data_IF_130635926569
#
_entry.id   IF_130635926569
#
_cell.length_a   1.000
_cell.length_b   1.000
_cell.length_c   1.000
_cell.angle_alpha   90.00
_cell.angle_beta   90.00
_cell.angle_gamma   90.00
#
_symmetry.space_group_name_H-M   'P 1'
#
loop_
_entity.id
_entity.type
_entity.pdbx_description
1 polymer ?
#
# COMPACT_ATOMS: atom_id res chain seq x y z
N UNK A 1 6.46 11.01 -4.41
CA UNK A 1 5.02 9.44 -5.35
C UNK A 1 5.91 8.57 -4.95
N UNK A 2 5.17 7.10 -4.43
CA UNK A 2 5.59 5.65 -5.04
C UNK A 2 5.31 4.91 -6.16
N UNK A 3 5.59 4.65 -6.78
CA UNK A 3 4.80 3.95 -8.19
C UNK A 3 5.14 2.48 -7.68
N UNK A 4 3.76 1.61 -8.03
CA UNK A 4 3.66 -0.08 -8.09
C UNK A 4 3.70 -0.28 -9.07
N UNK A 5 4.87 -0.81 -9.62
CA UNK A 5 4.57 -1.23 -11.17
C UNK A 5 3.67 -2.51 -11.53
N UNK A 6 3.16 -2.42 -12.92
CA UNK A 6 2.86 -3.75 -13.12
C UNK A 6 2.87 -5.22 -12.87
N UNK A 7 4.27 -5.38 -13.08
CA UNK A 7 4.63 -6.83 -13.06
C UNK A 7 5.88 -6.28 -12.45
N UNK A 8 6.42 -7.05 -11.79
CA UNK A 8 8.28 -7.03 -11.45
C UNK A 8 9.08 -8.20 -11.99
N UNK A 9 10.34 -8.36 -11.65
CA UNK A 9 11.59 -9.13 -12.24
C UNK A 9 10.99 -10.24 -10.51
N UNK A 10 10.67 -11.65 -10.95
CA UNK A 10 10.57 -12.58 -10.48
C UNK A 10 12.28 -12.98 -9.62
N UNK A 11 11.80 -12.73 -8.29
CA UNK A 11 13.10 -12.94 -7.06
C UNK A 11 13.24 -14.65 -7.29
N UNK A 12 14.50 -14.90 -7.35
CA UNK A 12 14.21 -16.14 -6.89
C UNK A 12 14.21 -17.04 -5.32
N UNK A 13 14.01 -17.78 -5.48
CA UNK A 13 13.33 -18.55 -4.51
C UNK A 13 12.75 -18.01 -3.45
N UNK A 14 11.54 -16.52 -4.16
CA UNK A 14 10.56 -15.81 -3.42
C UNK A 14 9.47 -16.04 -4.35
N UNK A 15 8.26 -16.97 -3.68
CA UNK A 15 7.01 -17.14 -4.31
C UNK A 15 6.48 -15.98 -4.35
N UNK A 16 5.75 -15.90 -5.77
CA UNK A 16 4.46 -14.87 -6.12
C UNK A 16 5.77 -13.32 -6.03
N UNK A 17 6.81 -13.39 -6.21
CA UNK A 17 7.62 -12.65 -6.33
C UNK A 17 7.75 -11.34 -7.66
N UNK A 18 6.69 -12.19 -8.63
CA UNK A 18 6.40 -11.80 -9.86
C UNK A 18 5.10 -10.73 -9.54
N UNK A 19 4.65 -10.66 -8.79
CA UNK A 19 3.12 -9.84 -8.70
C UNK A 19 3.77 -8.58 -8.80
N UNK A 20 3.45 -7.62 -9.52
CA UNK A 20 3.60 -6.27 -9.36
C UNK A 20 1.81 -5.94 -8.85
N UNK A 21 1.03 -4.28 -9.39
CA UNK A 21 0.28 -3.74 -8.90
C UNK A 21 -1.26 -5.08 -9.30
N UNK A 22 -2.27 -5.29 -8.00
CA UNK A 22 -3.05 -5.96 -8.91
C UNK A 22 -3.83 -5.90 -9.89
N UNK A 23 -3.93 -4.82 -10.63
CA UNK A 23 -4.75 -4.20 -11.98
C UNK A 23 -3.39 -4.65 -13.06
N UNK A 24 -2.40 -5.26 -13.07
CA UNK A 24 -1.47 -5.15 -14.09
C UNK A 24 -0.93 -3.91 -14.77
N UNK A 25 -1.33 -2.67 -14.07
CA UNK A 25 -1.24 -1.35 -14.63
C UNK A 25 -0.26 -0.48 -13.29
N UNK A 26 0.54 0.48 -13.44
CA UNK A 26 1.15 1.06 -12.74
C UNK A 26 0.22 2.44 -11.57
N UNK A 27 0.36 1.30 -10.53
CA UNK A 27 -0.69 2.53 -9.36
C UNK A 27 0.54 3.04 -8.73
N UNK A 28 0.21 4.50 -8.65
CA UNK A 28 0.89 5.22 -8.10
C UNK A 28 -0.03 5.55 -6.79
N UNK A 29 0.94 5.50 -5.84
CA UNK A 29 0.53 5.52 -4.80
C UNK A 29 1.06 7.25 -3.92
N UNK A 30 0.73 7.83 -3.78
CA UNK A 30 1.30 9.30 -3.17
C UNK A 30 1.58 8.94 -1.20
N UNK A 31 2.31 9.65 -0.57
CA UNK A 31 3.05 9.41 0.28
C UNK A 31 2.84 10.20 0.90
N UNK A 32 2.29 10.04 2.73
CA UNK A 32 2.21 11.22 3.93
C UNK A 32 3.31 11.63 4.22
N UNK A 33 3.86 13.09 4.92
CA UNK A 33 4.86 13.24 5.55
C UNK A 33 5.25 11.77 6.05
N UNK A 34 4.42 11.53 7.35
CA UNK A 34 4.68 10.50 8.11
C UNK A 34 5.06 9.09 7.63
N UNK A 35 4.29 9.09 6.36
CA UNK A 35 4.81 7.52 5.72
C UNK A 35 6.21 7.66 5.01
N UNK A 36 6.65 8.97 4.70
CA UNK A 36 7.91 9.16 4.22
C UNK A 36 9.45 9.36 5.51
N UNK A 37 8.81 10.01 6.75
CA UNK A 37 9.76 9.82 7.96
C UNK A 37 9.84 8.33 8.18
N UNK A 38 8.92 7.56 8.20
CA UNK A 38 8.89 6.35 8.56
C UNK A 38 10.00 5.92 7.57
N UNK A 39 9.38 5.80 5.94
CA UNK A 39 10.66 5.23 5.11
C UNK A 39 12.21 5.86 5.34
N UNK A 40 12.18 7.15 5.51
CA UNK A 40 13.94 7.63 5.84
C UNK A 40 14.16 6.73 7.18
N UNK A 41 13.39 6.38 8.34
CA UNK A 41 14.49 5.82 8.91
C UNK A 41 14.72 4.16 8.81
N UNK A 42 13.64 3.50 7.80
CA UNK A 42 13.85 2.50 7.51
C UNK A 42 15.20 2.44 6.57
N UNK A 43 15.66 3.72 5.81
CA UNK A 43 16.60 3.29 5.05
C UNK A 43 17.84 4.05 5.59
N UNK A 44 18.18 4.17 7.19
CA UNK A 44 18.89 4.00 7.68
C UNK A 44 19.61 3.22 8.03
N UNK A 45 18.75 1.92 8.61
CA UNK A 45 19.04 0.54 8.69
C UNK A 45 19.02 -0.12 7.12
N UNK A 46 18.14 0.00 6.30
CA UNK A 46 18.69 -1.03 5.14
C UNK A 46 19.10 -0.51 3.95
N UNK A 47 19.35 0.91 3.92
CA UNK A 47 19.57 1.83 2.53
C UNK A 47 20.42 1.30 1.68
N UNK A 48 21.65 0.33 2.27
CA UNK A 48 22.34 0.03 1.02
C UNK A 48 21.67 -1.42 0.72
N UNK A 49 20.64 -2.33 0.58
CA UNK A 49 20.20 -3.19 0.41
C UNK A 49 19.52 -3.11 -0.62
N UNK A 50 18.89 -3.95 -1.41
CA UNK A 50 18.17 -3.88 -2.85
C UNK A 50 16.30 -3.78 -2.28
N UNK A 51 16.05 -4.28 -0.99
CA UNK A 51 14.95 -4.29 -0.44
C UNK A 51 14.59 -2.74 0.49
N UNK A 52 14.03 -2.33 0.42
CA UNK A 52 13.34 -1.64 1.72
C UNK A 52 13.47 -2.33 3.22
N UNK A 53 12.47 -3.39 2.95
CA UNK A 53 11.89 -4.40 3.60
C UNK A 53 12.82 -5.56 3.89
N UNK A 54 14.08 -5.70 4.31
CA UNK A 54 14.51 -7.13 4.09
C UNK A 54 14.01 -7.97 5.12
N UNK A 55 14.25 -9.07 4.78
CA UNK A 55 14.44 -10.63 5.50
C UNK A 55 14.96 -10.43 6.64
N UNK A 56 14.63 -11.20 7.87
CA UNK A 56 15.36 -11.16 9.15
C UNK A 56 16.35 -12.48 9.09
N UNK A 57 15.92 -13.47 8.13
CA UNK A 57 16.98 -14.64 7.58
C UNK A 57 18.03 -14.05 6.39
N UNK A 58 17.77 -13.80 5.78
CA UNK A 58 18.04 -13.59 4.31
C UNK A 58 17.96 -12.32 4.03
N UNK A 59 18.94 -11.14 4.17
CA UNK A 59 19.00 -10.08 3.53
C UNK A 59 18.84 -9.89 2.26
N UNK A 60 19.12 -10.44 1.20
CA UNK A 60 18.93 -11.00 -0.08
C UNK A 60 17.55 -10.77 -0.54
N UNK A 61 16.79 -11.40 0.64
CA UNK A 61 14.89 -11.79 0.43
C UNK A 61 14.30 -10.45 0.84
N UNK A 62 13.26 -10.12 0.04
CA UNK A 62 11.97 -9.30 1.18
C UNK A 62 11.47 -9.55 1.96
N UNK A 63 11.22 -9.10 3.17
CA UNK A 63 10.48 -9.18 4.36
C UNK A 63 9.20 -10.80 4.18
N UNK A 64 9.20 -11.89 5.25
CA UNK A 64 7.50 -12.61 4.27
C UNK A 64 6.46 -11.54 5.29
N UNK A 65 5.58 -11.67 4.67
CA UNK A 65 3.98 -11.99 5.23
C UNK A 65 3.57 -12.18 6.55
N UNK A 66 4.36 -13.59 7.01
CA UNK A 66 4.44 -14.35 7.98
C UNK A 66 5.54 -13.24 9.11
N UNK A 67 6.49 -12.51 8.83
CA UNK A 67 7.34 -11.81 9.41
C UNK A 67 6.47 -10.65 10.22
N UNK A 68 5.71 -10.10 9.64
CA UNK A 68 5.57 -9.02 10.00
C UNK A 68 3.52 -9.38 10.60
N UNK A 69 2.95 -10.45 10.22
CA UNK A 69 2.15 -10.82 11.22
C UNK A 69 2.42 -11.37 12.49
N UNK A 70 3.79 -12.19 12.30
CA UNK A 70 4.32 -12.43 13.93
C UNK A 70 4.19 -11.18 14.85
N UNK A 71 5.24 -10.20 14.34
CA UNK A 71 5.13 -8.85 15.21
C UNK A 71 4.34 -8.52 15.69
N UNK A 72 3.26 -8.13 14.14
CA UNK A 72 2.07 -8.14 15.03
C UNK A 72 0.79 -8.70 16.38
N UNK A 73 1.14 -10.16 16.14
CA UNK A 73 0.83 -10.97 17.19
C UNK A 73 1.95 -11.12 18.96
N UNK A 74 3.09 -9.83 18.07
CA UNK A 74 3.68 -10.39 19.43
C UNK A 74 3.76 -8.66 20.45
N UNK A 75 2.72 -7.49 19.62
CA UNK A 75 2.79 -6.33 19.86
C UNK A 75 1.59 -6.47 20.56
N UNK A 76 0.47 -7.75 20.65
CA UNK A 76 -0.68 -8.44 21.31
C UNK A 76 -2.21 -8.27 20.36
N UNK A 77 -1.51 -7.75 18.79
CA UNK A 77 -2.72 -8.24 18.21
C UNK A 77 -3.06 -9.31 17.64
N UNK A 78 -4.31 -10.10 17.52
CA UNK A 78 -5.01 -11.35 16.41
C UNK A 78 -4.89 -10.83 14.88
N UNK A 79 -4.39 -11.22 14.45
CA UNK A 79 -3.61 -11.52 12.81
C UNK A 79 -4.76 -11.92 12.28
N UNK A 80 -5.70 -12.86 12.65
CA UNK A 80 -6.99 -13.41 12.49
C UNK A 80 -8.00 -12.70 12.58
N UNK A 81 -8.29 -12.08 13.20
CA UNK A 81 -9.35 -11.45 13.99
C UNK A 81 -9.58 -9.63 14.02
N UNK A 82 -8.12 -9.06 14.23
CA UNK A 82 -7.81 -7.65 14.40
C UNK A 82 -7.40 -6.88 13.62
N UNK A 83 -6.07 -7.80 13.38
CA UNK A 83 -5.41 -6.82 12.08
C UNK A 83 -4.50 -7.78 11.20
N UNK A 84 -5.29 -8.16 9.99
CA UNK A 84 -3.88 -8.71 8.67
C UNK A 84 -4.23 -7.71 7.72
N UNK A 85 -3.00 -7.32 6.99
CA UNK A 85 -2.82 -6.65 6.33
C UNK A 85 -3.91 -6.21 5.27
N UNK A 86 -5.08 -6.99 5.29
CA UNK A 86 -6.35 -6.57 4.75
C UNK A 86 -7.03 -5.66 5.59
N UNK A 87 -7.16 -5.86 7.24
CA UNK A 87 -7.82 -4.91 8.20
C UNK A 87 -7.45 -3.64 8.21
N UNK A 88 -6.18 -3.51 7.91
CA UNK A 88 -5.74 -1.81 7.52
C UNK A 88 -5.87 -1.09 6.36
N UNK A 89 -5.82 -1.83 5.22
CA UNK A 89 -6.65 -1.13 4.19
C UNK A 89 -7.90 -0.80 4.35
N UNK A 90 -8.85 -2.42 4.94
CA UNK A 90 -10.37 -2.00 5.01
C UNK A 90 -10.44 -1.01 6.05
N UNK A 91 -10.00 -0.60 7.54
CA UNK A 91 -9.78 0.24 7.97
C UNK A 91 -9.73 1.93 7.62
N UNK A 92 -8.72 2.08 6.62
CA UNK A 92 -8.38 3.14 6.02
C UNK A 92 -9.46 3.18 4.92
N UNK A 93 -10.17 2.29 4.18
CA UNK A 93 -10.81 2.61 3.40
C UNK A 93 -12.20 2.68 3.89
N UNK A 94 -12.61 2.51 4.80
CA UNK A 94 -13.77 2.71 5.69
C UNK A 94 -13.83 4.18 6.55
N UNK A 95 -12.94 4.17 7.03
CA UNK A 95 -12.64 5.71 7.83
C UNK A 95 -12.35 6.94 6.50
N UNK A 96 -11.98 6.84 5.17
CA UNK A 96 -11.80 7.83 4.20
C UNK A 96 -13.39 7.55 3.35
N UNK A 97 -14.11 6.98 3.39
CA UNK A 97 -14.98 6.97 3.00
C UNK A 97 -16.24 7.68 3.99
N UNK A 98 -16.30 7.40 5.05
CA UNK A 98 -16.86 7.74 6.49
C UNK A 98 -17.16 9.24 6.79
N UNK A 99 -15.94 9.39 6.34
CA UNK A 99 -15.73 11.15 6.58
C UNK A 99 -16.39 11.71 5.46
N UNK A 100 -17.19 11.26 4.53
CA UNK A 100 -17.28 12.47 3.41
C UNK A 100 -16.91 13.22 2.62
N UNK A 101 -15.21 13.18 3.30
CA UNK A 101 -14.37 14.74 2.64
C UNK A 101 -13.75 14.27 1.27
N UNK A 102 -13.69 13.12 0.86
CA UNK A 102 -13.48 12.35 -0.44
C UNK A 102 -14.15 11.86 -1.45
N UNK A 103 -14.02 12.04 -2.53
CA UNK A 103 -14.41 11.56 -4.22
C UNK A 103 -14.35 9.71 -3.68
N UNK A 104 -15.91 9.34 -4.19
CA UNK A 104 -15.91 7.69 -3.98
C UNK A 104 -14.62 7.12 -5.14
N UNK A 105 -14.42 7.48 -6.55
CA UNK A 105 -13.64 7.59 -7.40
C UNK A 105 -12.03 7.84 -6.81
N UNK A 106 -11.91 8.62 -6.17
CA UNK A 106 -10.42 8.83 -5.67
C UNK A 106 -10.03 7.49 -4.64
N UNK A 107 -11.00 7.48 -3.51
CA UNK A 107 -11.16 6.53 -2.52
C UNK A 107 -10.75 4.67 -3.01
N UNK A 108 -11.73 4.41 -4.35
CA UNK A 108 -11.40 3.18 -5.31
C UNK A 108 -10.25 3.24 -5.96
N UNK A 109 -9.61 4.07 -6.56
CA UNK A 109 -8.26 4.70 -7.31
C UNK A 109 -7.08 4.07 -6.13
N UNK A 110 -7.48 4.96 -4.75
CA UNK A 110 -6.35 4.59 -4.02
C UNK A 110 -6.28 3.18 -3.37
N UNK A 111 -7.31 2.41 -3.27
CA UNK A 111 -7.44 1.25 -2.93
C UNK A 111 -7.07 0.27 -3.93
N UNK A 112 -6.22 0.67 -5.38
CA UNK A 112 -6.19 -0.19 -6.79
C UNK A 112 -7.18 -0.84 -6.76
N UNK A 113 -8.82 -0.63 -6.88
CA UNK A 113 -10.01 -1.06 -6.74
C UNK A 113 -10.20 -1.17 -8.94
N UNK A 114 -10.37 -1.53 -9.32
CA UNK A 114 -11.06 -1.43 -10.99
C UNK A 114 -12.57 -1.16 -10.52
N UNK A 115 -12.85 0.00 -11.22
CA UNK A 115 -14.22 0.62 -12.23
C UNK A 115 -15.18 -0.43 -12.83
N UNK A 116 -15.67 -0.91 -12.05
CA UNK A 116 -16.72 -2.17 -12.52
C UNK A 116 -17.58 -1.40 -14.02
N UNK A 117 -17.51 -0.39 -13.89
CA UNK A 117 -19.21 0.15 -15.13
C UNK A 117 -18.07 0.52 -16.12
N UNK A 118 -18.13 -0.34 -17.18
CA UNK A 118 -17.29 0.19 -18.52
C UNK A 118 -17.46 1.29 -19.53
N UNK A 119 -18.67 1.94 -18.85
CA UNK A 119 -19.11 3.35 -19.98
C UNK A 119 -18.03 4.28 -18.63
N UNK A 120 -18.02 4.33 -17.42
CA UNK A 120 -17.57 5.55 -16.58
C UNK A 120 -16.22 5.01 -16.66
N UNK A 121 -15.33 3.65 -16.99
CA UNK A 121 -14.15 3.89 -16.95
C UNK A 121 -13.37 4.44 -17.91
N UNK A 122 -13.87 4.27 -19.06
CA UNK A 122 -13.61 4.98 -20.08
C UNK A 122 -13.10 6.34 -20.04
N UNK A 123 -13.86 7.62 -19.46
CA UNK A 123 -13.81 8.86 -18.68
C UNK A 123 -12.91 8.55 -17.77
N UNK A 124 -12.91 8.06 -16.82
CA UNK A 124 -12.40 8.22 -15.28
C UNK A 124 -10.70 7.73 -15.43
N UNK A 125 -10.66 6.49 -16.56
CA UNK A 125 -9.12 5.98 -16.23
C UNK A 125 -8.40 7.33 -16.73
N UNK A 126 -8.77 8.59 -16.92
CA UNK A 126 -7.40 9.42 -17.56
C UNK A 126 -7.40 10.13 -16.28
N UNK A 127 -8.64 10.53 -15.07
CA UNK A 127 -8.55 10.91 -14.03
C UNK A 127 -7.49 10.32 -12.99
N UNK A 128 -6.39 10.83 -12.49
CA UNK A 128 -5.67 9.79 -12.05
C UNK A 128 -6.28 10.52 -10.24
N UNK A 129 -7.04 11.19 -10.18
CA UNK A 129 -7.15 12.11 -8.66
C UNK A 129 -5.99 12.36 -7.90
N UNK A 130 -4.89 12.59 -8.56
CA UNK A 130 -3.36 12.71 -7.42
C UNK A 130 -3.38 13.59 -6.47
N UNK A 131 -4.29 14.81 -6.90
CA UNK A 131 -4.19 16.29 -5.82
C UNK A 131 -5.18 15.62 -4.84
N UNK A 132 -6.13 15.33 -4.83
CA UNK A 132 -7.24 14.98 -4.37
C UNK A 132 -6.42 13.91 -2.98
N UNK A 133 -6.32 12.47 -4.12
CA UNK A 133 -5.55 11.36 -2.94
C UNK A 133 -4.32 12.12 -1.89
N UNK A 134 -3.30 13.03 -2.47
CA UNK A 134 -2.18 13.48 -1.93
C UNK A 134 -2.79 14.06 -0.85
N UNK A 135 -4.18 14.81 -0.46
CA UNK A 135 -4.98 15.38 0.24
C UNK A 135 -5.53 14.35 1.42
N UNK A 136 -5.93 13.65 0.79
CA UNK A 136 -6.67 12.73 1.21
C UNK A 136 -5.85 11.55 2.18
N UNK A 137 -4.91 11.06 1.77
CA UNK A 137 -3.92 10.32 2.50
C UNK A 137 -3.26 11.38 3.66
N UNK A 138 -2.43 12.07 3.34
CA UNK A 138 -1.61 13.40 4.53
C UNK A 138 -3.40 13.63 5.67
N UNK A 139 -4.60 13.64 5.35
CA UNK A 139 -5.70 13.81 6.74
C UNK A 139 -5.63 12.35 7.20
N UNK A 140 -5.70 11.08 6.65
CA UNK A 140 -5.03 10.20 7.36
C UNK A 140 -4.62 10.00 8.06
N UNK A 141 -3.20 10.27 7.78
CA UNK A 141 -2.26 10.38 8.45
C UNK A 141 -2.13 11.08 9.56
N UNK A 142 -2.78 12.00 9.77
CA UNK A 142 -2.97 13.43 10.73
C UNK A 142 -4.49 12.85 11.64
N UNK A 143 -4.93 12.13 11.27
CA UNK A 143 -6.14 11.60 12.12
C UNK A 143 -5.35 9.97 12.68
N UNK A 144 -4.69 9.37 12.10
CA UNK A 144 -4.37 8.07 13.25
C UNK A 144 -3.32 8.45 13.79
#
# INVERSE_FOLDING_TARGET
MWTIPAEREAIEGVKHSERGSKMRTPHLVPLSRQALAILKQVHKLSGERDFVFVGDHNPCKPMSENTVNKALRVMGYDTKIEVCGHGFRTMACSSLIESGLWSRNAVERQMSHMERNSVRAAYIHKAQHLDERKMMLQWWADFS
#
